data_IF_011216936719
#
_entry.id   IF_011216936719
#
_cell.length_a   1.000
_cell.length_b   1.000
_cell.length_c   1.000
_cell.angle_alpha   90.00
_cell.angle_beta   90.00
_cell.angle_gamma   90.00
#
_symmetry.space_group_name_H-M   'P 1'
#
loop_
_entity.id
_entity.type
_entity.pdbx_description
1 polymer ?
#
# COMPACT_ATOMS: atom_id res chain seq x y z
N UNK A 1 -16.18 5.52 40.08
CA UNK A 1 -15.07 5.23 39.34
C UNK A 1 -15.42 4.00 38.47
N UNK A 2 -15.83 3.62 37.36
CA UNK A 2 -15.58 2.33 37.21
C UNK A 2 -14.40 1.83 36.35
N UNK A 3 -13.13 0.89 37.23
CA UNK A 3 -12.29 0.46 36.49
C UNK A 3 -13.09 -0.41 35.70
N UNK A 4 -12.70 -0.17 34.40
CA UNK A 4 -12.79 -1.20 32.91
C UNK A 4 -11.51 -2.13 33.05
N UNK A 5 -11.57 -3.04 34.04
CA UNK A 5 -10.54 -4.09 33.44
C UNK A 5 -10.70 -4.50 31.93
N UNK A 6 -9.64 -4.48 31.30
CA UNK A 6 -9.05 -4.58 29.58
C UNK A 6 -9.62 -6.01 29.58
N UNK A 7 -10.71 -6.21 28.48
CA UNK A 7 -11.18 -7.43 28.67
C UNK A 7 -10.02 -8.38 27.85
N UNK A 8 -9.54 -9.33 28.02
CA UNK A 8 -8.31 -9.87 27.52
C UNK A 8 -9.12 -10.71 26.16
N UNK A 9 -8.33 -10.60 25.19
CA UNK A 9 -9.14 -11.51 24.15
C UNK A 9 -8.21 -12.52 24.50
N UNK A 10 -9.40 -13.71 23.67
CA UNK A 10 -9.63 -15.20 23.73
C UNK A 10 -8.24 -15.36 22.83
N UNK A 11 -7.70 -16.37 23.06
CA UNK A 11 -6.52 -17.17 21.59
C UNK A 11 -7.54 -17.21 20.29
N UNK A 12 -8.50 -17.34 19.92
CA UNK A 12 -9.03 -17.71 18.37
C UNK A 12 -9.24 -15.86 18.13
N UNK A 13 -9.64 -15.12 19.16
CA UNK A 13 -9.69 -13.44 18.98
C UNK A 13 -8.00 -13.05 18.12
N UNK A 14 -7.42 -13.39 19.12
CA UNK A 14 -5.79 -12.88 18.82
C UNK A 14 -5.27 -13.75 17.23
N UNK A 15 -5.49 -15.25 16.86
CA UNK A 15 -5.89 -15.54 15.92
C UNK A 15 -6.22 -14.90 14.82
N UNK A 16 -7.52 -14.50 14.54
CA UNK A 16 -8.36 -13.82 13.57
C UNK A 16 -7.55 -12.32 13.74
N UNK A 17 -7.44 -11.64 14.68
CA UNK A 17 -6.51 -10.13 14.69
C UNK A 17 -5.36 -10.45 13.94
N UNK A 18 -3.92 -11.44 14.35
CA UNK A 18 -3.45 -11.51 13.47
C UNK A 18 -3.21 -11.76 11.83
N UNK A 19 -3.90 -12.89 11.94
CA UNK A 19 -4.50 -13.15 9.82
C UNK A 19 -4.88 -11.65 9.24
N UNK A 20 -5.84 -11.00 9.94
CA UNK A 20 -6.10 -9.30 9.54
C UNK A 20 -5.06 -8.70 9.03
N UNK A 21 -4.10 -8.49 9.88
CA UNK A 21 -3.00 -7.70 9.70
C UNK A 21 -2.14 -8.23 9.13
N UNK A 22 -1.82 -9.50 8.84
CA UNK A 22 -0.75 -10.14 8.28
C UNK A 22 -1.28 -9.73 6.37
N UNK A 23 -2.34 -9.86 6.10
CA UNK A 23 -3.50 -9.70 5.29
C UNK A 23 -3.10 -8.55 4.73
N UNK A 24 -3.29 -7.37 5.59
CA UNK A 24 -3.08 -6.05 5.57
C UNK A 24 -1.69 -5.34 5.16
N UNK A 25 -0.58 -5.80 5.61
CA UNK A 25 0.71 -5.93 5.25
C UNK A 25 1.34 -6.41 3.90
N UNK A 26 0.42 -7.44 3.32
CA UNK A 26 0.92 -7.88 2.30
C UNK A 26 0.04 -7.50 1.10
N UNK A 27 -1.42 -6.69 1.72
CA UNK A 27 -1.67 -5.91 0.95
C UNK A 27 -1.08 -4.49 0.43
N UNK A 28 -0.24 -3.78 1.78
CA UNK A 28 0.50 -2.85 1.53
C UNK A 28 1.59 -2.81 0.64
N UNK A 29 2.40 -4.22 0.69
CA UNK A 29 3.41 -4.85 -0.44
C UNK A 29 3.60 -5.40 -1.50
N UNK A 30 1.99 -4.85 -2.08
CA UNK A 30 1.90 -5.28 -3.10
C UNK A 30 2.03 -4.47 -4.42
N UNK A 31 3.28 -4.88 -5.10
CA UNK A 31 3.86 -4.17 -6.22
C UNK A 31 2.67 -3.35 -7.23
N UNK A 32 1.74 -3.95 -7.37
CA UNK A 32 0.41 -3.14 -8.02
C UNK A 32 -0.68 -2.33 -7.55
N UNK A 33 -0.05 -2.26 -6.27
CA UNK A 33 -0.99 -1.09 -5.16
C UNK A 33 -0.14 -0.20 -5.18
N UNK A 34 1.14 -0.63 -5.64
CA UNK A 34 2.43 0.21 -5.55
C UNK A 34 2.11 1.06 -6.82
N UNK A 35 2.49 0.22 -8.04
CA UNK A 35 2.23 0.84 -9.48
C UNK A 35 0.79 1.66 -9.90
N UNK A 36 -0.32 1.29 -9.44
CA UNK A 36 -1.71 1.77 -9.33
C UNK A 36 -1.81 3.37 -8.55
N UNK A 37 -1.20 3.16 -7.31
CA UNK A 37 -0.94 4.50 -6.98
C UNK A 37 0.24 5.36 -7.37
N UNK A 38 1.47 5.23 -8.32
CA UNK A 38 2.32 5.84 -9.28
C UNK A 38 1.14 6.36 -10.27
N UNK A 39 0.44 5.52 -10.91
CA UNK A 39 -0.16 5.99 -12.20
C UNK A 39 -1.09 6.77 -11.81
N UNK A 40 -1.72 6.73 -10.94
CA UNK A 40 -2.82 7.91 -10.58
C UNK A 40 -1.94 8.95 -10.21
N UNK A 41 -1.05 9.34 -9.55
CA UNK A 41 -0.37 10.26 -9.08
C UNK A 41 0.25 11.17 -10.68
N UNK A 42 0.83 10.01 -11.19
CA UNK A 42 0.50 10.44 -13.08
C UNK A 42 -0.39 11.32 -13.99
N UNK A 43 -1.54 11.08 -13.77
CA UNK A 43 -2.26 11.36 -14.16
C UNK A 43 -2.69 12.31 -13.67
N UNK A 44 -2.42 13.21 -12.59
CA UNK A 44 -2.83 14.30 -11.95
C UNK A 44 -2.20 15.64 -12.16
N UNK A 45 -0.71 15.00 -12.91
CA UNK A 45 0.45 15.87 -13.12
C UNK A 45 -0.05 16.76 -13.96
N UNK A 46 0.16 17.80 -14.72
CA UNK A 46 0.65 18.85 -15.74
C UNK A 46 1.27 18.03 -16.89
N UNK A 47 0.80 18.45 -18.01
CA UNK A 47 0.74 17.43 -19.12
C UNK A 47 2.49 17.28 -19.48
N UNK A 48 3.30 18.04 -19.67
CA UNK A 48 4.92 18.46 -19.70
C UNK A 48 5.41 17.45 -18.23
N UNK A 49 4.95 17.48 -17.28
CA UNK A 49 5.69 16.62 -16.34
C UNK A 49 5.34 15.32 -16.69
N UNK A 50 3.88 14.42 -17.22
CA UNK A 50 3.64 13.30 -17.52
C UNK A 50 4.55 12.74 -18.67
N UNK A 51 4.90 14.22 -19.50
CA UNK A 51 6.02 13.71 -20.96
C UNK A 51 7.17 13.30 -20.44
N UNK A 52 7.61 13.94 -19.54
CA UNK A 52 8.94 14.21 -18.54
C UNK A 52 9.01 12.56 -18.54
N UNK A 53 7.99 12.24 -16.98
CA UNK A 53 8.06 10.75 -17.23
C UNK A 53 7.89 9.57 -17.71
N UNK A 54 7.33 9.69 -18.31
CA UNK A 54 7.51 8.88 -19.70
C UNK A 54 8.67 8.61 -20.11
N UNK A 55 8.96 9.54 -20.67
CA UNK A 55 10.68 10.04 -20.96
C UNK A 55 11.60 8.73 -20.44
N UNK A 56 11.36 9.38 -19.15
CA UNK A 56 12.69 8.50 -17.78
C UNK A 56 12.07 7.33 -17.98
N UNK A 57 10.73 6.91 -17.57
CA UNK A 57 10.29 5.44 -17.46
C UNK A 57 10.83 4.59 -18.83
N UNK A 58 10.35 4.98 -20.01
CA UNK A 58 11.05 4.08 -21.22
C UNK A 58 12.57 4.27 -21.05
N UNK A 59 13.38 5.45 -20.78
CA UNK A 59 14.87 5.25 -20.77
C UNK A 59 15.45 4.17 -19.81
N UNK A 60 14.59 4.18 -18.62
CA UNK A 60 15.23 3.12 -17.60
C UNK A 60 14.62 1.64 -17.58
N UNK A 61 13.33 1.72 -18.23
CA UNK A 61 12.52 0.36 -18.50
C UNK A 61 14.12 -0.12 -19.86
N UNK A 62 14.13 -0.16 -20.70
CA UNK A 62 14.71 -0.48 -21.86
C UNK A 62 16.27 -0.58 -21.70
N UNK A 63 16.94 -0.57 -20.13
CA UNK A 63 18.51 -0.60 -19.55
C UNK A 63 18.49 -1.80 -18.94
N UNK A 64 17.14 -2.04 -18.66
CA UNK A 64 17.15 -3.54 -18.11
C UNK A 64 17.48 -4.86 -19.14
#
# INVERSE_FOLDING_TARGET
MTNANPVELTDAQKEAIEAMVTDRINAMNNDKVLCDAIDAKVHEMEEHLKEYFHKRFHFHSNKA
#
